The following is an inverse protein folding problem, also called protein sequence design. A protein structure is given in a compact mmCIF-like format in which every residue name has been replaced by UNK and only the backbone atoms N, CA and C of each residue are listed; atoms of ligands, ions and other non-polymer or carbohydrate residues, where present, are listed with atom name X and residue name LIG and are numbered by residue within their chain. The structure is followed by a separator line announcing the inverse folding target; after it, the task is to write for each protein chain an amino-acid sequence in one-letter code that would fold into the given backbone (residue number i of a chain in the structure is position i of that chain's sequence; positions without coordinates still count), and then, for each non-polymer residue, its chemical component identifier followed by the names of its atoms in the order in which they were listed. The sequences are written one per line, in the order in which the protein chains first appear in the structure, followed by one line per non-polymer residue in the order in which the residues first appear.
data_IF_180962976358
#
_entry.id   IF_180962976358
#
_cell.length_a   1.000
_cell.length_b   1.000
_cell.length_c   1.000
_cell.angle_alpha   90.00
_cell.angle_beta   90.00
_cell.angle_gamma   90.00
#
_symmetry.space_group_name_H-M   'P 1'
#
loop_
_entity.id
_entity.type
_entity.pdbx_description
1 polymer ?
#
# COMPACT_ATOMS: atom_id res chain seq x y z
N UNK A 1 -9.47 8.54 -4.25
CA UNK A 1 -10.54 9.09 -2.51
C UNK A 1 -11.90 8.57 -2.45
N UNK A 2 -12.05 8.65 -4.03
CA UNK A 2 -14.04 8.23 -3.73
C UNK A 2 -14.02 6.59 -2.99
N UNK A 3 -13.15 5.76 -3.21
CA UNK A 3 -12.85 4.01 -2.46
C UNK A 3 -12.66 4.42 -1.39
N UNK A 4 -12.69 5.54 -0.32
CA UNK A 4 -11.78 5.57 1.40
C UNK A 4 -13.16 6.44 1.51
N UNK A 5 -14.02 5.93 1.73
CA UNK A 5 -15.35 6.71 2.49
C UNK A 5 -16.79 6.06 2.92
N UNK A 6 -16.60 5.24 4.02
CA UNK A 6 -17.70 5.08 4.63
C UNK A 6 -18.03 6.89 5.10
N UNK A 7 -18.70 7.78 5.04
CA UNK A 7 -18.95 8.64 5.18
C UNK A 7 -18.05 10.08 6.24
N UNK A 8 -17.93 9.28 7.12
CA UNK A 8 -16.84 10.57 7.95
C UNK A 8 -15.32 10.00 7.57
N UNK A 9 -14.83 9.06 6.91
CA UNK A 9 -13.50 8.78 5.98
C UNK A 9 -12.63 10.22 5.92
N UNK A 10 -13.62 11.44 5.02
CA UNK A 10 -12.83 12.60 4.37
C UNK A 10 -12.59 13.47 5.26
N UNK A 11 -13.28 13.34 6.54
CA UNK A 11 -13.00 14.40 7.74
C UNK A 11 -11.92 14.01 8.71
N UNK A 12 -11.83 12.80 8.54
CA UNK A 12 -10.75 12.04 8.90
C UNK A 12 -8.98 12.36 8.24
N UNK A 13 -9.15 12.33 6.86
CA UNK A 13 -7.92 12.58 6.31
C UNK A 13 -7.62 14.36 6.59
N UNK A 14 -8.52 15.17 6.09
CA UNK A 14 -8.10 16.20 6.32
C UNK A 14 -7.74 17.23 7.48
N UNK A 15 -8.06 16.19 8.60
CA UNK A 15 -7.36 16.30 10.10
C UNK A 15 -5.88 15.72 10.05
N UNK A 16 -5.42 15.33 9.00
CA UNK A 16 -4.29 14.39 9.42
C UNK A 16 -3.18 14.97 8.98
N UNK A 17 -2.52 15.43 10.24
CA UNK A 17 -0.88 16.28 9.85
C UNK A 17 -0.14 16.03 8.84
N UNK A 18 -0.21 16.88 7.39
CA UNK A 18 0.45 16.40 6.55
C UNK A 18 2.07 16.06 6.19
N UNK A 19 2.12 14.63 6.62
CA UNK A 19 3.43 13.60 6.78
C UNK A 19 4.30 13.44 5.55
N UNK A 20 5.33 14.05 5.59
CA UNK A 20 6.54 13.36 4.18
C UNK A 20 5.84 12.00 4.10
N UNK A 21 5.51 11.82 2.73
CA UNK A 21 5.24 10.31 2.45
C UNK A 21 6.88 9.26 2.53
N UNK A 22 7.04 8.46 3.52
CA UNK A 22 7.88 7.75 3.23
C UNK A 22 8.09 6.61 2.93
N UNK A 23 8.95 6.00 1.60
CA UNK A 23 8.98 5.25 0.99
C UNK A 23 9.15 4.10 1.51
N UNK A 24 8.59 2.97 1.20
CA UNK A 24 8.47 1.32 1.92
C UNK A 24 9.89 1.20 1.75
N UNK A 25 10.94 1.42 1.22
CA UNK A 25 12.18 1.28 1.15
C UNK A 25 13.03 1.71 2.39
N UNK A 26 12.53 2.82 2.97
CA UNK A 26 12.66 3.33 4.56
C UNK A 26 12.85 2.67 5.62
N UNK A 27 11.14 1.96 5.55
CA UNK A 27 10.48 1.16 6.70
C UNK A 27 10.87 0.00 6.78
N UNK A 28 11.24 -0.44 5.12
CA UNK A 28 11.98 -2.14 5.53
C UNK A 28 13.27 -2.50 4.91
N UNK A 29 14.07 -1.49 5.72
CA UNK A 29 15.49 -1.28 6.11
C UNK A 29 16.24 -2.91 5.56
N UNK A 30 15.84 -3.96 6.11
CA UNK A 30 15.97 -5.19 5.87
C UNK A 30 15.37 -5.90 4.93
N UNK A 31 15.03 -5.59 4.20
CA UNK A 31 14.65 -6.53 2.84
C UNK A 31 15.54 -6.45 1.77
N UNK A 32 15.83 -7.10 1.66
CA UNK A 32 17.03 -7.00 0.33
C UNK A 32 16.73 -7.68 -0.98
N UNK A 33 15.45 -8.59 -0.77
CA UNK A 33 14.49 -8.75 -2.30
C UNK A 33 13.68 -7.59 -2.86
N UNK A 34 13.83 -7.01 -3.87
CA UNK A 34 13.04 -5.79 -4.50
C UNK A 34 12.04 -6.46 -4.93
N UNK A 35 11.31 -7.35 -5.14
CA UNK A 35 10.42 -8.37 -5.27
C UNK A 35 9.47 -8.36 -4.28
N UNK A 36 10.06 -8.52 -3.21
CA UNK A 36 9.25 -8.62 -1.76
C UNK A 36 8.87 -7.15 -1.60
N UNK A 37 9.75 -5.96 -1.63
CA UNK A 37 9.04 -4.74 -1.82
C UNK A 37 8.11 -4.08 -2.58
N UNK A 38 8.08 -4.76 -3.96
CA UNK A 38 6.91 -4.79 -5.15
C UNK A 38 5.72 -5.55 -4.85
N UNK A 39 5.72 -6.25 -3.79
CA UNK A 39 4.59 -6.98 -3.74
C UNK A 39 3.56 -6.27 -2.42
N UNK A 40 4.98 -6.09 -1.23
CA UNK A 40 4.17 -5.19 -0.10
C UNK A 40 3.89 -4.03 -0.43
N UNK A 41 4.40 -3.16 -1.50
CA UNK A 41 3.58 -1.99 -2.16
C UNK A 41 2.56 -2.05 -2.99
N UNK A 42 2.46 -3.22 -3.20
CA UNK A 42 1.04 -2.89 -4.66
C UNK A 42 -0.42 -4.01 -3.88
N UNK A 43 0.30 -4.52 -2.31
CA UNK A 43 -1.03 -4.65 -1.26
C UNK A 43 -1.09 -3.79 -0.23
N UNK A 44 0.02 -2.89 -0.01
CA UNK A 44 -0.14 -1.87 0.97
C UNK A 44 -0.76 -0.33 0.81
N UNK A 45 -2.00 -0.47 -0.59
CA UNK A 45 -2.05 1.03 -0.94
C UNK A 45 -3.45 1.25 -0.48
N UNK A 46 -3.41 2.61 -0.86
CA UNK A 46 -4.63 3.62 -0.25
C UNK A 46 -5.51 3.25 -0.77
N UNK A 47 -5.68 3.34 -1.61
CA UNK A 47 -7.16 2.61 -3.07
C UNK A 47 -7.50 1.54 -2.95
N UNK A 48 -8.23 0.91 -2.31
CA UNK A 48 -8.89 -0.67 -2.66
C UNK A 48 -8.65 -1.20 -4.43
N UNK A 49 -9.19 -0.33 -4.55
CA UNK A 49 -9.13 -0.68 -6.36
C UNK A 49 -8.22 -0.69 -6.98
N UNK A 50 -6.60 -0.58 -6.53
CA UNK A 50 -5.71 -0.17 -6.72
C UNK A 50 -4.62 -1.56 -6.42
N UNK A 51 -5.24 -2.63 -5.05
CA UNK A 51 -4.85 -3.06 -4.64
C UNK A 51 -4.88 -4.40 -5.33
N UNK A 52 -3.46 -4.95 -5.22
CA UNK A 52 -4.05 -6.85 -5.58
C UNK A 52 -4.70 -7.67 -5.05
N UNK A 53 -5.14 -8.32 -6.32
CA UNK A 53 -6.61 -9.45 -6.07
C UNK A 53 -5.20 -10.77 -4.93
N UNK A 54 -5.74 -11.40 -4.37
CA UNK A 54 -5.36 -12.82 -3.48
C UNK A 54 -4.34 -13.92 -4.59
N UNK A 55 -5.49 -13.56 -5.74
CA UNK A 55 -5.09 -14.76 -7.14
C UNK A 55 -3.23 -13.98 -8.02
N UNK A 56 -3.96 -12.43 -8.08
CA UNK A 56 -3.13 -11.84 -8.82
C UNK A 56 -0.92 -11.39 -7.68
N UNK A 57 -1.62 -11.90 -6.02
CA UNK A 57 -0.39 -11.75 -5.57
C UNK A 57 0.42 -13.03 -5.21
N UNK A 58 -0.28 -13.87 -5.56
CA UNK A 58 0.13 -15.61 -5.43
C UNK A 58 0.66 -15.79 -6.41
N UNK A 59 0.46 -14.79 -7.96
CA UNK A 59 1.58 -15.10 -9.56
C UNK A 59 2.31 -14.33 -9.08
N UNK A 60 3.13 -13.87 -7.93
CA UNK A 60 3.98 -12.39 -8.11
C UNK A 60 5.34 -13.07 -8.06
N UNK A 61 6.67 -12.52 -8.49
CA UNK A 61 7.83 -13.56 -8.59
C UNK A 61 8.38 -13.23 -7.11
N UNK A 62 7.72 -13.05 -6.31
CA UNK A 62 8.46 -13.56 -5.02
C UNK A 62 7.90 -14.52 -4.07
N UNK A 63 6.80 -15.09 -4.54
CA UNK A 63 6.03 -16.32 -4.26
C UNK A 63 5.95 -17.39 -4.98
N UNK A 64 6.08 -17.12 -6.77
CA UNK A 64 6.36 -18.14 -7.10
C UNK A 64 7.26 -19.11 -7.50
#
# INVERSE_FOLDING_TARGET
IASVSAGYGTNLLEKIPNAPRRPLRDLFANVSSKSALDLISSLIVFNPNHRLTAIEALEHPYVA
#
